data_IF_494225157937
#
_entry.id   IF_494225157937
#
_cell.length_a   1.000
_cell.length_b   1.000
_cell.length_c   1.000
_cell.angle_alpha   90.00
_cell.angle_beta   90.00
_cell.angle_gamma   90.00
#
_symmetry.space_group_name_H-M   'P 1'
#
loop_
_entity.id
_entity.type
_entity.pdbx_description
1 polymer ?
#
# COMPACT_ATOMS: atom_id res chain seq x y z
N UNK A 1 -2.20 7.45 -26.98
CA UNK A 1 -2.48 7.24 -25.24
C UNK A 1 -2.46 5.62 -25.09
N UNK A 2 -2.33 5.27 -23.57
CA UNK A 2 -2.25 3.97 -23.54
C UNK A 2 -3.50 3.46 -23.10
N UNK A 3 -3.64 2.68 -24.27
CA UNK A 3 -5.41 1.71 -23.73
C UNK A 3 -5.54 1.41 -22.35
N UNK A 4 -5.04 1.33 -21.83
CA UNK A 4 -5.11 1.05 -20.02
C UNK A 4 -4.83 2.01 -19.07
N UNK A 5 -5.11 3.17 -19.68
CA UNK A 5 -4.76 4.43 -18.73
C UNK A 5 -6.06 4.31 -17.43
N UNK A 6 -7.61 4.26 -18.00
CA UNK A 6 -8.36 4.63 -17.32
C UNK A 6 -8.64 3.48 -16.56
N UNK A 7 -8.29 2.28 -16.73
CA UNK A 7 -8.44 0.77 -15.67
C UNK A 7 -7.35 1.02 -14.77
N UNK A 8 -6.13 1.38 -15.21
CA UNK A 8 -4.83 1.65 -14.01
C UNK A 8 -5.50 2.99 -13.19
N UNK A 9 -5.42 4.46 -13.90
CA UNK A 9 -6.20 5.20 -13.03
C UNK A 9 -7.39 4.86 -12.16
N UNK A 10 -8.42 3.81 -12.34
CA UNK A 10 -9.59 3.42 -11.45
C UNK A 10 -8.84 2.35 -10.42
N UNK A 11 -8.35 1.37 -10.69
CA UNK A 11 -7.43 0.69 -9.75
C UNK A 11 -6.26 1.26 -8.59
N UNK A 12 -6.13 2.20 -9.01
CA UNK A 12 -5.11 2.97 -8.45
C UNK A 12 -6.15 3.90 -7.39
N UNK A 13 -7.10 4.24 -7.94
CA UNK A 13 -7.85 5.12 -6.81
C UNK A 13 -8.39 4.10 -5.83
N UNK A 14 -9.37 2.87 -6.10
CA UNK A 14 -9.49 2.09 -5.04
C UNK A 14 -8.54 1.52 -4.38
N UNK A 15 -6.97 0.89 -4.36
CA UNK A 15 -6.42 0.84 -3.93
C UNK A 15 -5.68 2.01 -2.91
N UNK A 16 -5.37 3.14 -3.15
CA UNK A 16 -4.90 3.96 -2.37
C UNK A 16 -6.39 4.57 -1.45
N UNK A 17 -7.05 4.74 -1.67
CA UNK A 17 -8.83 4.47 -1.14
C UNK A 17 -9.05 3.92 0.30
N UNK A 18 -8.59 2.10 -0.45
CA UNK A 18 -8.69 1.22 0.61
C UNK A 18 -7.06 1.42 1.71
N UNK A 19 -6.06 1.65 1.17
CA UNK A 19 -5.00 2.11 2.26
C UNK A 19 -5.19 3.30 3.17
N UNK A 20 -5.43 3.60 2.59
CA UNK A 20 -5.58 5.69 3.46
C UNK A 20 -6.31 4.86 4.65
N UNK A 21 -7.83 4.15 4.51
CA UNK A 21 -8.93 4.06 5.44
C UNK A 21 -8.29 2.62 6.17
N UNK A 22 -7.50 1.69 5.95
CA UNK A 22 -7.15 0.35 6.65
C UNK A 22 -5.81 1.27 7.41
N UNK A 23 -5.15 2.15 7.30
CA UNK A 23 -3.77 1.94 7.74
C UNK A 23 -3.34 3.67 8.02
N UNK A 24 -3.13 3.81 9.23
CA UNK A 24 -2.20 5.65 9.43
C UNK A 24 -0.47 4.85 9.17
N UNK A 25 -0.12 5.29 7.85
CA UNK A 25 1.13 5.55 7.36
C UNK A 25 1.94 6.14 7.65
N UNK A 26 2.99 6.17 8.03
CA UNK A 26 4.38 7.03 8.66
C UNK A 26 5.66 6.28 8.35
N UNK A 27 6.35 7.71 8.09
CA UNK A 27 8.11 7.58 7.64
C UNK A 27 8.37 6.62 9.27
N UNK A 28 9.59 5.88 9.12
CA UNK A 28 10.27 4.50 9.24
C UNK A 28 10.99 5.69 10.70
N UNK A 29 11.42 5.24 11.97
CA UNK A 29 11.68 5.59 13.42
C UNK A 29 13.22 4.70 13.15
N UNK A 30 14.20 5.65 13.60
CA UNK A 30 15.46 4.91 14.15
C UNK A 30 15.51 4.34 15.13
N UNK A 31 15.42 3.56 15.37
CA UNK A 31 15.99 2.77 16.59
C UNK A 31 16.53 2.56 17.55
N UNK A 32 17.35 3.30 17.49
CA UNK A 32 18.36 3.70 18.84
C UNK A 32 18.27 5.39 18.73
N UNK A 33 18.07 6.11 18.44
CA UNK A 33 17.30 7.50 17.70
C UNK A 33 16.55 7.86 18.49
N UNK A 34 15.06 6.94 18.10
CA UNK A 34 13.71 7.45 18.00
C UNK A 34 13.61 8.50 17.63
N UNK A 35 14.01 8.94 16.62
CA UNK A 35 13.73 9.81 15.56
C UNK A 35 13.24 9.28 14.30
N UNK A 36 12.36 10.04 13.85
CA UNK A 36 12.01 10.01 12.03
C UNK A 36 13.12 10.02 11.14
N UNK A 37 13.21 9.19 10.30
CA UNK A 37 14.02 8.89 9.46
C UNK A 37 13.38 9.60 7.84
N UNK A 38 13.65 10.73 7.47
CA UNK A 38 12.92 11.39 6.80
C UNK A 38 13.27 10.60 5.26
N UNK A 39 12.13 10.28 4.43
CA UNK A 39 12.21 9.48 3.12
C UNK A 39 12.70 10.76 1.96
N UNK A 40 13.82 10.51 0.81
CA UNK A 40 13.40 11.75 0.05
C UNK A 40 12.68 10.89 -0.95
N UNK A 41 11.36 12.20 -1.56
CA UNK A 41 10.20 12.07 -2.50
C UNK A 41 11.04 12.04 -4.14
N UNK A 42 12.41 11.86 -4.24
CA UNK A 42 12.93 12.15 -6.06
C UNK A 42 14.06 10.50 -5.95
N UNK A 43 14.07 9.93 -4.57
CA UNK A 43 15.08 8.76 -4.48
C UNK A 43 14.62 7.51 -5.35
N UNK A 44 14.47 7.93 -6.59
CA UNK A 44 13.73 6.63 -7.46
C UNK A 44 14.98 6.04 -8.52
N UNK A 45 14.77 4.87 -8.89
CA UNK A 45 15.53 3.86 -10.33
C UNK A 45 15.01 4.72 -11.43
N UNK A 46 16.87 5.06 -12.17
CA UNK A 46 16.72 5.39 -13.45
C UNK A 46 16.00 4.39 -14.68
N UNK A 47 15.54 4.34 -15.57
CA UNK A 47 15.21 3.18 -16.28
C UNK A 47 13.97 3.24 -17.18
N UNK A 48 13.52 2.45 -17.85
CA UNK A 48 12.45 2.08 -18.43
C UNK A 48 11.24 2.58 -17.80
N UNK A 49 11.29 2.12 -16.30
CA UNK A 49 10.22 1.78 -15.74
C UNK A 49 10.74 2.79 -14.60
N UNK A 50 10.05 3.47 -14.04
CA UNK A 50 10.24 4.65 -12.78
C UNK A 50 9.46 4.32 -11.82
N UNK A 51 10.68 4.05 -10.86
CA UNK A 51 9.99 3.12 -9.45
C UNK A 51 11.13 3.52 -8.44
N UNK A 52 10.40 4.35 -7.06
CA UNK A 52 11.07 4.32 -5.90
C UNK A 52 11.96 3.22 -5.78
N UNK A 53 13.56 3.52 -4.94
CA UNK A 53 14.38 2.62 -4.34
C UNK A 53 13.77 1.87 -3.18
N UNK A 54 14.20 1.11 -2.90
CA UNK A 54 13.58 0.34 -1.60
C UNK A 54 13.79 1.21 -0.04
N UNK A 55 12.41 1.95 0.21
CA UNK A 55 12.45 2.38 1.44
C UNK A 55 11.65 1.60 2.20
N UNK A 56 12.07 2.15 3.62
CA UNK A 56 11.20 1.60 5.11
C UNK A 56 9.97 2.49 5.21
N UNK A 57 8.47 1.78 5.09
CA UNK A 57 7.48 2.64 5.73
C UNK A 57 6.66 1.79 7.02
N UNK A 58 6.16 2.61 8.16
CA UNK A 58 5.46 1.79 8.63
C UNK A 58 3.65 2.31 8.13
N UNK A 59 3.37 0.79 8.71
CA UNK A 59 1.94 0.81 8.29
C UNK A 59 0.94 0.51 9.51
N UNK A 60 0.82 0.96 9.85
CA UNK A 60 -0.35 0.82 11.16
C UNK A 60 -1.51 0.76 11.18
N UNK A 61 -2.41 -0.47 11.12
CA UNK A 61 -3.96 -0.29 11.66
C UNK A 61 -4.44 0.55 11.92
N UNK A 62 -5.31 0.74 11.51
CA UNK A 62 -6.08 2.06 12.13
C UNK A 62 -6.72 1.76 13.55
N UNK A 63 -7.47 1.04 13.38
CA UNK A 63 -8.21 -0.31 14.99
C UNK A 63 -8.69 -1.45 14.74
N UNK A 64 -8.71 -2.58 15.27
CA UNK A 64 -9.05 -3.61 16.25
C UNK A 64 -10.18 -4.16 14.73
N UNK A 65 -11.42 -2.59 14.37
CA UNK A 65 -12.53 -2.96 13.74
C UNK A 65 -11.54 -3.30 12.31
N UNK A 66 -10.76 -2.26 12.00
CA UNK A 66 -9.79 -2.08 10.61
C UNK A 66 -9.84 -4.02 10.03
N UNK A 67 -8.55 -4.16 11.41
CA UNK A 67 -8.35 -5.53 10.95
C UNK A 67 -9.42 -6.64 10.42
N UNK A 68 -10.84 -6.64 11.77
CA UNK A 68 -11.68 -7.72 11.46
C UNK A 68 -12.13 -7.50 10.38
N UNK A 69 -12.69 -5.98 9.65
CA UNK A 69 -12.58 -6.29 8.40
C UNK A 69 -12.16 -6.51 7.12
N UNK A 70 -10.73 -6.53 7.12
CA UNK A 70 -9.94 -6.77 6.26
C UNK A 70 -9.41 -8.24 6.12
N UNK A 71 -9.87 -9.05 7.74
CA UNK A 71 -9.99 -10.64 7.56
C UNK A 71 -11.41 -11.28 7.06
N UNK A 72 -12.30 -10.33 7.10
CA UNK A 72 -13.47 -11.17 7.04
C UNK A 72 -13.32 -11.16 5.59
N UNK A 73 -13.58 -9.93 4.76
CA UNK A 73 -13.14 -10.08 3.39
C UNK A 73 -12.30 -10.67 2.37
N UNK A 74 -11.23 -10.86 3.50
CA UNK A 74 -9.87 -11.68 2.86
C UNK A 74 -10.47 -13.07 3.12
N UNK A 75 -10.89 -13.79 3.68
CA UNK A 75 -11.57 -15.27 3.84
C UNK A 75 -12.70 -15.40 2.90
N UNK A 76 -13.57 -14.05 2.65
CA UNK A 76 -14.95 -14.14 2.00
C UNK A 76 -14.33 -14.19 0.01
N UNK A 77 -13.25 -13.52 -0.19
CA UNK A 77 -12.53 -12.85 -1.22
C UNK A 77 -11.78 -14.60 -2.46
N UNK A 78 -10.84 -15.22 -0.71
CA UNK A 78 -10.65 -16.45 -1.11
C UNK A 78 -11.42 -17.29 -1.04
N UNK A 79 -12.70 -17.69 -0.50
CA UNK A 79 -13.84 -18.93 -0.86
C UNK A 79 -14.04 -18.46 -2.04
N UNK A 80 -14.30 -17.09 -2.52
CA UNK A 80 -15.20 -16.89 -4.07
C UNK A 80 -13.70 -17.51 -4.93
N UNK A 81 -12.74 -17.26 -4.76
CA UNK A 81 -11.56 -17.07 -5.83
C UNK A 81 -11.05 -18.70 -5.93
N UNK A 82 -11.47 -19.42 -4.49
CA UNK A 82 -10.82 -21.09 -4.66
C UNK A 82 -11.37 -21.81 -5.96
N UNK A 83 -12.64 -21.74 -6.77
CA UNK A 83 -12.74 -21.99 -7.73
C UNK A 83 -12.05 -22.71 -9.50
N UNK A 84 -11.08 -20.90 -8.82
CA UNK A 84 -10.11 -20.54 -10.25
C UNK A 84 -8.79 -20.46 -10.15
N UNK A 85 -8.37 -21.08 -8.95
CA UNK A 85 -7.14 -21.56 -9.00
C UNK A 85 -6.51 -23.12 -8.46
#
# INVERSE_FOLDING_TARGET
MCPGVHLAERNQWRIVSKLIWAFEIKEPIDPTTGKTISLDPEDYSNGLLHAPKPFKVIFKPRSQAHIDVIKREYEESMRDLAPFE
#
